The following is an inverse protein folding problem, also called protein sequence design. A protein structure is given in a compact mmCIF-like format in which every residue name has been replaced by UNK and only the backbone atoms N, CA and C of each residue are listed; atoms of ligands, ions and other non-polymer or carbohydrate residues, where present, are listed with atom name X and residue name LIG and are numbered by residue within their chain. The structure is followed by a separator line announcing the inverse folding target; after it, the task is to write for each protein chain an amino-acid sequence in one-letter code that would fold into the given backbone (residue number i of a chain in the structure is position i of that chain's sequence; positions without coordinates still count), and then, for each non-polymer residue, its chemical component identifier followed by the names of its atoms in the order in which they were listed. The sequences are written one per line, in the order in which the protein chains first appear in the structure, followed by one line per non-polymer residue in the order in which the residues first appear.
data_IF_933830980266
#
_entry.id   IF_933830980266
#
_cell.length_a   1.000
_cell.length_b   1.000
_cell.length_c   1.000
_cell.angle_alpha   90.00
_cell.angle_beta   90.00
_cell.angle_gamma   90.00
#
_symmetry.space_group_name_H-M   'P 1'
#
loop_
_entity.id
_entity.type
_entity.pdbx_description
1 polymer ?
#
# COMPACT_ATOMS: atom_id res chain seq x y z
N UNK A 1 7.78 14.19 -14.67
CA UNK A 1 7.11 13.16 -13.91
C UNK A 1 8.37 12.93 -12.23
N UNK A 2 7.26 12.54 -10.85
CA UNK A 2 7.77 13.05 -10.16
C UNK A 2 8.60 11.28 -9.90
N UNK A 3 10.11 11.73 -8.79
CA UNK A 3 10.91 10.64 -8.21
C UNK A 3 10.50 10.54 -7.09
N UNK A 4 11.05 9.53 -6.19
CA UNK A 4 10.47 8.75 -4.67
C UNK A 4 11.47 9.92 -4.19
N UNK A 5 12.44 10.84 -4.44
CA UNK A 5 13.13 11.63 -3.54
C UNK A 5 11.82 12.88 -3.00
N UNK A 6 11.19 13.55 -4.58
CA UNK A 6 10.45 14.69 -4.31
C UNK A 6 8.98 14.14 -4.03
N UNK A 7 8.77 12.79 -3.69
CA UNK A 7 7.58 12.66 -2.90
C UNK A 7 8.09 12.03 -1.30
N UNK A 8 8.90 11.60 -1.50
CA UNK A 8 9.37 11.45 -0.16
C UNK A 8 9.86 13.20 0.77
N UNK A 9 9.84 13.88 -0.24
CA UNK A 9 10.46 15.54 0.66
C UNK A 9 8.49 15.94 0.77
N UNK A 10 7.67 15.47 -0.60
CA UNK A 10 6.52 16.13 0.26
C UNK A 10 5.11 15.31 0.86
N UNK A 11 5.83 14.10 1.06
CA UNK A 11 5.27 13.57 2.44
C UNK A 11 5.76 13.69 3.76
N UNK A 12 7.09 14.26 4.06
CA UNK A 12 7.88 14.38 5.01
C UNK A 12 8.37 12.98 5.46
N UNK A 13 8.14 12.01 4.75
CA UNK A 13 9.16 10.74 5.11
C UNK A 13 10.54 10.82 5.48
N UNK A 14 10.61 10.17 5.93
CA UNK A 14 12.17 9.94 6.95
C UNK A 14 12.76 9.45 6.07
N UNK A 15 14.36 10.02 5.65
CA UNK A 15 15.35 9.58 3.95
C UNK A 15 16.06 8.65 5.11
N UNK A 16 15.60 7.32 4.62
CA UNK A 16 16.34 6.30 4.73
C UNK A 16 17.50 6.55 3.59
N UNK A 17 18.30 6.69 3.89
CA UNK A 17 19.63 7.68 3.34
C UNK A 17 20.54 6.29 2.15
N UNK A 18 20.14 4.75 2.18
CA UNK A 18 20.76 3.94 1.45
C UNK A 18 19.82 3.33 0.05
N UNK A 19 18.58 3.19 0.20
CA UNK A 19 17.97 2.17 -0.48
C UNK A 19 17.18 2.94 -1.75
N UNK A 20 16.72 4.35 -1.43
CA UNK A 20 16.14 5.37 -2.39
C UNK A 20 14.77 5.26 -2.74
N UNK A 21 14.09 4.05 -2.34
CA UNK A 21 12.79 4.61 -2.03
C UNK A 21 11.50 4.92 -1.23
N UNK A 22 10.22 4.74 -1.16
CA UNK A 22 9.41 5.26 -0.71
C UNK A 22 9.30 4.62 0.70
N UNK A 23 10.10 4.15 1.53
CA UNK A 23 10.47 3.64 3.18
C UNK A 23 9.85 4.31 4.26
N UNK A 24 8.12 4.30 4.74
CA UNK A 24 7.91 5.05 5.54
C UNK A 24 6.99 4.11 6.31
N UNK A 25 6.55 3.28 6.43
CA UNK A 25 5.51 2.27 7.27
C UNK A 25 5.04 3.63 8.20
N UNK A 26 3.80 3.39 8.38
CA UNK A 26 2.92 4.70 9.38
C UNK A 26 1.57 4.32 9.58
N UNK A 27 0.94 3.39 10.20
CA UNK A 27 -0.76 3.24 10.72
C UNK A 27 -1.43 3.96 10.69
N UNK A 28 -0.92 5.40 11.16
CA UNK A 28 -1.58 6.76 11.32
C UNK A 28 -2.00 7.09 9.67
N UNK A 29 -0.66 7.12 8.95
CA UNK A 29 -1.07 7.88 7.50
C UNK A 29 -1.93 6.74 6.58
N UNK A 30 -2.11 5.57 6.58
CA UNK A 30 -2.46 5.19 5.76
C UNK A 30 -3.32 5.51 4.28
N UNK A 31 -4.38 6.34 4.78
CA UNK A 31 -5.61 7.36 4.49
C UNK A 31 -4.63 8.27 3.50
N UNK A 32 -3.62 8.73 4.13
CA UNK A 32 -2.95 9.98 3.48
C UNK A 32 -1.86 9.74 2.24
N UNK A 33 -1.52 8.61 2.59
CA UNK A 33 -0.52 7.77 1.48
C UNK A 33 -1.65 7.40 0.05
N UNK A 34 -3.27 6.64 0.83
CA UNK A 34 -3.99 6.95 -0.74
C UNK A 34 -4.69 7.60 -1.49
N UNK A 35 -4.87 8.93 -0.57
CA UNK A 35 -5.34 9.97 -0.79
C UNK A 35 -3.98 10.68 -1.75
N UNK A 36 -3.49 10.80 -1.11
CA UNK A 36 -1.86 11.32 -1.94
C UNK A 36 -1.46 10.80 -3.77
N UNK A 37 -1.51 9.04 -3.72
CA UNK A 37 -1.64 8.53 -4.81
C UNK A 37 -2.38 8.87 -5.44
N UNK A 38 -3.70 8.71 -5.02
CA UNK A 38 -4.99 9.19 -5.98
C UNK A 38 -5.06 10.23 -6.90
N UNK A 39 -4.45 10.98 -5.82
CA UNK A 39 -4.82 12.88 -6.35
C UNK A 39 -2.98 12.59 -7.43
N UNK A 40 -2.05 12.16 -7.50
CA UNK A 40 -0.84 12.37 -7.96
C UNK A 40 -0.67 11.05 -8.88
N UNK A 41 -0.47 9.71 -9.13
CA UNK A 41 -0.78 9.22 -10.00
C UNK A 41 -0.44 8.98 -11.06
N UNK A 42 -0.96 10.22 -12.03
CA UNK A 42 -0.54 10.28 -13.54
C UNK A 42 0.74 11.51 -13.32
N UNK A 43 1.07 11.56 -12.33
CA UNK A 43 2.30 12.38 -12.04
C UNK A 43 3.29 11.66 -11.51
N UNK A 44 3.70 10.67 -11.04
CA UNK A 44 4.64 9.73 -10.68
C UNK A 44 5.23 8.46 -11.73
N UNK A 45 6.48 9.23 -11.54
CA UNK A 45 7.29 7.65 -12.15
C UNK A 45 6.86 6.44 -11.96
N UNK A 46 6.68 5.63 -13.19
CA UNK A 46 5.92 3.97 -12.77
C UNK A 46 6.32 3.24 -12.01
N UNK A 47 7.70 3.24 -11.38
CA UNK A 47 8.72 2.28 -10.38
C UNK A 47 7.53 2.86 -9.65
N UNK A 48 7.66 4.30 -9.18
CA UNK A 48 7.11 4.95 -7.58
C UNK A 48 6.25 4.54 -7.46
N UNK A 49 4.95 4.35 -8.81
CA UNK A 49 3.48 4.17 -8.52
C UNK A 49 3.73 2.47 -8.01
N UNK A 50 4.39 1.50 -7.81
CA UNK A 50 4.56 0.56 -7.09
C UNK A 50 5.22 0.31 -6.32
N UNK A 51 6.25 1.55 -5.56
CA UNK A 51 6.36 1.61 -4.56
C UNK A 51 5.43 2.10 -3.72
N UNK A 52 4.80 2.75 -4.07
CA UNK A 52 3.20 3.07 -2.76
C UNK A 52 2.34 1.75 -2.71
N UNK A 53 2.38 0.71 -3.82
CA UNK A 53 1.70 -0.54 -2.97
C UNK A 53 2.32 -1.40 -1.76
N UNK A 54 3.64 -1.06 -1.81
CA UNK A 54 4.34 -1.89 -0.33
C UNK A 54 4.51 -0.45 0.71
N UNK A 55 4.50 0.80 0.32
CA UNK A 55 4.29 1.42 1.46
C UNK A 55 2.69 1.53 1.93
N UNK A 56 2.22 1.19 1.39
CA UNK A 56 0.36 1.73 1.46
C UNK A 56 -0.22 0.63 2.55
N UNK A 57 0.19 -0.93 1.83
CA UNK A 57 -0.22 -2.33 2.31
C UNK A 57 1.13 -2.47 3.62
N UNK A 58 2.09 -2.37 3.59
CA UNK A 58 3.06 -2.31 5.28
C UNK A 58 2.33 -1.83 6.25
N UNK A 59 2.08 -0.46 5.67
CA UNK A 59 1.31 0.57 6.95
C UNK A 59 -0.06 -0.06 6.93
N UNK A 60 -0.71 -0.34 6.25
CA UNK A 60 -2.34 -0.85 6.71
C UNK A 60 -2.11 -2.06 7.68
N UNK A 61 -1.28 -3.28 7.01
CA UNK A 61 -0.79 -4.09 8.18
C UNK A 61 -0.71 -3.51 9.53
N UNK A 62 0.44 -2.90 9.97
CA UNK A 62 0.75 -1.82 11.01
C UNK A 62 -0.80 -1.78 11.64
N UNK A 63 -1.57 -1.06 10.95
CA UNK A 63 -2.87 -0.11 11.23
C UNK A 63 -4.05 -1.59 12.25
N UNK A 64 -3.93 -2.35 11.17
CA UNK A 64 -4.62 -3.95 11.66
C UNK A 64 -3.99 -3.92 13.22
N UNK A 65 -2.81 -4.47 13.17
CA UNK A 65 -1.74 -4.50 14.34
C UNK A 65 -2.26 -4.16 15.56
N UNK A 66 -2.17 -2.94 15.22
CA UNK A 66 -2.14 -1.43 16.24
C UNK A 66 -4.13 -1.24 16.65
N UNK A 67 -4.89 -2.12 16.18
CA UNK A 67 -6.44 -1.86 15.85
C UNK A 67 -6.49 -0.33 15.56
N UNK A 68 -5.95 0.27 14.75
CA UNK A 68 -6.26 1.89 13.94
C UNK A 68 -7.11 1.64 12.76
N UNK A 69 -7.39 0.50 12.76
CA UNK A 69 -8.38 0.28 11.47
C UNK A 69 -9.93 0.33 11.80
N UNK A 70 -10.51 1.05 10.84
CA UNK A 70 -11.99 1.31 10.38
C UNK A 70 -12.62 1.05 9.35
N UNK A 71 -14.06 1.04 9.11
CA UNK A 71 -14.75 0.60 8.08
C UNK A 71 -14.15 1.65 6.66
N UNK A 72 -14.10 3.43 7.34
CA UNK A 72 -13.86 4.13 6.20
C UNK A 72 -12.40 4.11 5.68
N UNK A 73 -11.45 3.28 6.63
CA UNK A 73 -10.20 3.01 5.81
C UNK A 73 -9.86 2.13 5.51
N UNK A 74 -10.57 0.87 5.32
CA UNK A 74 -11.23 -0.38 5.18
C UNK A 74 -11.70 -0.22 3.45
N UNK A 75 -12.83 0.40 3.28
CA UNK A 75 -13.51 1.07 1.99
C UNK A 75 -12.49 1.83 1.22
N UNK A 76 -11.43 2.78 1.27
CA UNK A 76 -10.83 3.54 0.77
C UNK A 76 -9.19 2.52 0.42
N UNK A 77 -8.81 1.97 1.09
CA UNK A 77 -8.06 0.64 0.91
C UNK A 77 -8.43 -0.74 -0.21
N UNK A 78 -9.91 -0.48 0.07
CA UNK A 78 -10.06 -1.76 -0.98
C UNK A 78 -10.51 -0.78 -2.45
N UNK A 79 -10.97 0.93 -1.82
CA UNK A 79 -10.66 1.20 -3.50
C UNK A 79 -9.48 1.60 -4.07
N UNK A 80 -8.11 1.57 -3.21
CA UNK A 80 -7.24 1.83 -3.99
C UNK A 80 -6.67 0.55 -4.95
N UNK A 81 -7.13 -0.18 -3.74
CA UNK A 81 -6.21 -1.89 -4.13
C UNK A 81 -7.36 -2.19 -5.52
N UNK A 82 -8.35 -2.21 -5.99
CA UNK A 82 -9.10 -1.93 -7.36
C UNK A 82 -8.56 -1.39 -8.13
N UNK A 83 -8.52 -0.33 -7.72
CA UNK A 83 -7.77 1.14 -9.17
C UNK A 83 -6.23 0.94 -9.25
N UNK A 84 -5.49 -0.10 -8.63
CA UNK A 84 -4.25 -0.06 -9.41
C UNK A 84 -3.81 -0.75 -10.50
N UNK A 85 -3.04 -0.16 -11.54
CA UNK A 85 -3.06 -0.74 -12.60
C UNK A 85 -2.37 -1.76 -12.95
N UNK A 86 -2.95 -2.99 -13.63
CA UNK A 86 -2.40 -4.26 -13.73
C UNK A 86 -1.68 -4.63 -14.33
N UNK A 87 -0.33 -4.25 -14.37
CA UNK A 87 0.37 -4.29 -15.16
C UNK A 87 1.21 -5.43 -14.40
N UNK A 88 1.80 -6.60 -15.02
CA UNK A 88 2.58 -7.83 -14.73
C UNK A 88 3.43 -7.54 -12.82
N UNK A 89 4.24 -6.23 -12.82
CA UNK A 89 4.93 -5.70 -11.75
C UNK A 89 4.07 -5.52 -10.92
N UNK A 90 3.21 -4.83 -10.89
CA UNK A 90 1.93 -4.39 -9.27
C UNK A 90 1.46 -5.96 -9.29
N UNK A 91 1.06 -6.94 -10.28
CA UNK A 91 0.30 -7.97 -9.60
C UNK A 91 1.40 -8.84 -8.91
N UNK A 92 2.26 -9.00 -9.27
CA UNK A 92 3.23 -9.59 -8.48
C UNK A 92 3.75 -9.32 -7.46
N UNK A 93 3.91 -7.48 -6.63
CA UNK A 93 3.68 -7.12 -5.46
C UNK A 93 2.28 -7.41 -4.69
N UNK A 94 1.35 -7.08 -5.57
CA UNK A 94 -0.25 -7.27 -4.68
C UNK A 94 -0.11 -9.12 -3.72
N UNK A 95 0.40 -9.96 -5.29
CA UNK A 95 0.39 -10.98 -5.06
C UNK A 95 1.51 -11.87 -3.57
N UNK A 96 2.57 -10.93 -3.88
CA UNK A 96 3.56 -11.40 -2.51
C UNK A 96 2.66 -10.67 -1.18
N UNK A 97 1.93 -9.48 -0.83
CA UNK A 97 1.32 -9.13 0.11
C UNK A 97 0.07 -10.65 0.15
N UNK A 98 -0.52 -10.75 -0.61
CA UNK A 98 -1.81 -12.24 -0.25
C UNK A 98 -1.50 -13.05 -0.38
N UNK A 99 0.65 -13.92 -0.55
CA UNK A 99 0.90 -15.08 -0.15
C UNK A 99 1.31 -15.14 1.39
N UNK A 100 1.53 -13.73 1.39
CA UNK A 100 1.53 -14.12 3.01
C UNK A 100 1.01 -14.47 4.21
N UNK A 101 1.32 -15.74 4.83
CA UNK A 101 0.70 -16.06 6.10
C UNK A 101 0.19 -15.75 6.77
N UNK A 102 -0.37 -15.65 7.43
CA UNK A 102 -0.90 -14.64 9.24
C UNK A 102 -0.51 -16.24 9.81
N UNK A 103 0.35 -15.89 10.65
CA UNK A 103 0.78 -17.49 11.36
C UNK A 103 0.82 -17.00 13.08
N UNK A 104 0.97 -17.55 13.87
CA UNK A 104 1.21 -17.66 15.44
C UNK A 104 2.37 -16.33 15.76
N UNK A 105 3.43 -16.61 14.42
CA UNK A 105 5.29 -16.55 14.50
C UNK A 105 5.30 -14.98 14.06
N UNK A 106 4.73 -15.20 12.54
CA UNK A 106 4.77 -13.80 11.69
C UNK A 106 3.28 -13.69 11.54
N UNK A 107 2.57 -12.81 12.00
CA UNK A 107 1.25 -12.19 12.37
C UNK A 107 1.00 -11.23 10.53
N UNK A 108 0.54 -10.94 9.70
CA UNK A 108 0.16 -10.13 8.59
C UNK A 108 -1.13 -10.32 8.60
N UNK A 109 -1.68 -9.60 9.34
CA UNK A 109 -3.53 -9.87 8.76
C UNK A 109 -3.79 -8.59 7.57
N UNK A 110 -2.82 -7.77 7.14
CA UNK A 110 -3.32 -7.43 5.96
C UNK A 110 -3.41 -8.50 4.40
N UNK A 111 -2.56 -10.03 4.84
CA UNK A 111 -2.62 -10.69 3.70
C UNK A 111 -4.03 -11.28 3.46
N UNK A 112 -5.11 -11.35 4.53
CA UNK A 112 -6.32 -11.80 4.99
C UNK A 112 -7.47 -10.52 3.80
N UNK A 113 -7.12 -9.38 4.29
CA UNK A 113 -7.90 -8.38 3.95
C UNK A 113 -7.58 -8.33 2.48
N UNK A 114 -6.18 -8.89 1.86
CA UNK A 114 -5.78 -8.35 0.35
C UNK A 114 -6.67 -9.69 -0.12
N UNK A 115 -6.62 -10.86 0.30
CA UNK A 115 -7.34 -12.39 -0.42
C UNK A 115 -8.99 -11.54 0.00
N UNK A 116 -9.25 -11.01 0.64
CA UNK A 116 -10.77 -11.44 0.32
C UNK A 116 -11.23 -10.06 -0.46
N UNK A 117 -10.50 -9.13 -0.58
CA UNK A 117 -10.98 -8.06 -1.69
C UNK A 117 -10.64 -8.57 -2.93
N UNK A 118 -9.72 -9.37 -3.19
CA UNK A 118 -9.48 -9.96 -4.29
C UNK A 118 -10.55 -11.05 -5.19
N UNK A 119 -11.03 -11.87 -3.86
CA UNK A 119 -11.73 -12.86 -4.06
C UNK A 119 -13.54 -11.86 -4.76
N UNK A 120 -13.59 -11.15 -3.76
CA UNK A 120 -15.28 -10.22 -4.00
C UNK A 120 -14.70 -9.67 -5.41
N UNK A 121 -13.89 -9.13 -5.52
CA UNK A 121 -13.83 -8.52 -7.24
C UNK A 121 -13.66 -9.19 -8.09
N UNK A 122 -13.61 -11.13 -8.29
CA UNK A 122 -13.73 -11.83 -9.23
C UNK A 122 -15.32 -12.54 -9.60
N UNK A 123 -16.12 -11.96 -8.62
CA UNK A 123 -17.28 -12.55 -8.46
C UNK A 123 -18.50 -11.15 -9.85
N UNK A 124 -17.45 -10.65 -10.91
CA UNK A 124 -18.57 -10.29 -11.92
C UNK A 124 -18.09 -11.22 -13.09
#
# INVERSE_FOLDING_TARGET
MKTSREVNTELFLRKNQDWGGIENTDPNRVKEFILYFNKNKHLLKKPVNSEFIDLICSSMNEAILENKVNNELICLFTQYLNGVEKSEYNLMLISYWESLESSEVDFFPIADLVKKILKDGKKE
#
